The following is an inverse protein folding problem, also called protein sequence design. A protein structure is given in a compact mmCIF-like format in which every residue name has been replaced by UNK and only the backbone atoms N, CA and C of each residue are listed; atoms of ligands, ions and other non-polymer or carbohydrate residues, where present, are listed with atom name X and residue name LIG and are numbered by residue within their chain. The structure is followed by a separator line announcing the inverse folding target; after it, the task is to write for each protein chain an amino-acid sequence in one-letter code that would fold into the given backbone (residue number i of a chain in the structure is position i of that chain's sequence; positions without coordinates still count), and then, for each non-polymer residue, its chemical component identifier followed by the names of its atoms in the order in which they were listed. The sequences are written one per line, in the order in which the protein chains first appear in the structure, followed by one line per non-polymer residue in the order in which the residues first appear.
data_IF_769202441104
#
_entry.id   IF_769202441104
#
_cell.length_a   1.000
_cell.length_b   1.000
_cell.length_c   1.000
_cell.angle_alpha   90.00
_cell.angle_beta   90.00
_cell.angle_gamma   90.00
#
_symmetry.space_group_name_H-M   'P 1'
#
loop_
_entity.id
_entity.type
_entity.pdbx_description
1 polymer ?
#
# COMPACT_ATOMS: atom_id res chain seq x y z
N UNK A 1 14.81 -12.72 -7.33
CA UNK A 1 15.81 -12.70 -8.24
C UNK A 1 15.69 -12.44 -9.74
N UNK A 2 15.27 -11.90 -10.96
CA UNK A 2 15.10 -12.03 -12.06
C UNK A 2 16.31 -12.94 -12.73
N UNK A 3 17.69 -13.09 -12.49
CA UNK A 3 18.78 -13.57 -13.34
C UNK A 3 18.35 -15.11 -12.66
N UNK A 4 17.96 -15.63 -11.74
CA UNK A 4 17.80 -17.17 -11.09
C UNK A 4 16.44 -17.24 -11.43
N UNK A 5 15.76 -16.82 -11.35
CA UNK A 5 13.97 -16.88 -11.55
C UNK A 5 13.59 -17.45 -10.32
N UNK A 6 14.54 -16.76 -8.96
CA UNK A 6 13.81 -17.50 -7.18
C UNK A 6 13.56 -16.34 -6.61
N UNK A 7 12.63 -16.52 -6.16
CA UNK A 7 12.20 -15.68 -4.48
C UNK A 7 13.22 -15.82 -3.53
N UNK A 8 13.72 -14.33 -3.64
CA UNK A 8 15.06 -14.38 -2.37
C UNK A 8 14.37 -13.61 -1.47
N UNK A 9 13.30 -13.33 -1.46
CA UNK A 9 12.24 -12.34 -0.16
C UNK A 9 10.56 -12.25 -0.60
N UNK A 10 10.35 -12.99 0.76
CA UNK A 10 8.70 -12.65 0.76
C UNK A 10 8.41 -12.19 2.18
N UNK A 11 7.65 -11.16 2.07
CA UNK A 11 6.67 -10.62 3.38
C UNK A 11 5.34 -11.28 3.13
N UNK A 12 4.65 -11.46 4.39
CA UNK A 12 3.61 -11.48 4.44
C UNK A 12 2.58 -10.49 4.53
N UNK A 13 1.31 -10.34 4.10
CA UNK A 13 0.91 -9.07 4.89
C UNK A 13 -0.89 -9.18 4.93
N UNK A 14 -1.76 -9.09 6.10
CA UNK A 14 -2.92 -9.65 6.59
C UNK A 14 -3.75 -9.10 5.21
N UNK A 15 -3.71 -8.24 4.61
CA UNK A 15 -4.88 -8.23 3.31
C UNK A 15 -3.76 -8.01 1.81
N UNK A 16 -3.90 -8.78 0.84
CA UNK A 16 -3.23 -9.18 -0.42
C UNK A 16 -3.35 -7.56 -0.72
N UNK A 17 -1.91 -7.41 -1.25
CA UNK A 17 -1.07 -5.30 -1.24
C UNK A 17 -1.81 -5.30 -2.81
N UNK A 18 -2.62 -3.96 -3.20
CA UNK A 18 -3.00 -3.84 -4.58
C UNK A 18 -1.89 -2.61 -4.70
N UNK A 19 -1.50 -1.90 -3.77
CA UNK A 19 -0.04 -0.48 -4.72
C UNK A 19 0.79 -1.50 -5.29
N UNK A 20 1.35 -0.59 -6.15
CA UNK A 20 3.03 -0.96 -6.58
C UNK A 20 3.83 -0.75 -5.53
N UNK A 21 5.06 -1.22 -6.00
CA UNK A 21 6.10 -0.73 -5.34
C UNK A 21 7.73 0.16 -5.60
N UNK A 22 7.68 0.45 -4.89
CA UNK A 22 9.09 1.69 -5.33
C UNK A 22 10.17 1.23 -4.84
N UNK A 23 11.00 1.42 -5.94
CA UNK A 23 12.25 0.84 -5.01
C UNK A 23 13.63 2.05 -5.32
N UNK A 24 14.06 2.29 -4.23
CA UNK A 24 15.03 3.52 -4.68
C UNK A 24 16.50 2.82 -4.59
N UNK A 25 17.16 4.00 -4.96
CA UNK A 25 18.88 3.76 -5.47
C UNK A 25 19.34 3.45 -4.31
N UNK A 26 19.06 3.93 -3.16
CA UNK A 26 19.33 3.67 -1.60
C UNK A 26 19.17 2.55 -1.36
N UNK A 27 18.27 1.60 -2.08
CA UNK A 27 18.19 0.27 -1.52
C UNK A 27 16.97 0.08 -0.36
N UNK A 28 15.94 0.99 -0.70
CA UNK A 28 14.48 1.13 0.25
C UNK A 28 13.31 0.97 -1.03
N UNK A 29 12.36 -0.28 -0.56
CA UNK A 29 11.62 -0.30 -1.22
C UNK A 29 10.24 0.38 -0.32
N UNK A 30 9.21 0.95 -1.05
CA UNK A 30 8.30 1.69 -0.59
C UNK A 30 6.92 0.88 -0.48
N UNK A 31 6.16 0.78 -0.19
CA UNK A 31 4.67 0.08 -0.38
C UNK A 31 3.58 0.33 0.76
N UNK A 32 2.67 0.43 0.19
CA UNK A 32 1.14 0.69 0.91
C UNK A 32 0.38 -0.48 0.88
N UNK A 33 -0.13 -0.32 2.21
CA UNK A 33 -1.35 -1.51 2.79
C UNK A 33 -2.80 -1.47 2.51
N UNK A 34 -3.84 -1.86 2.18
CA UNK A 34 -4.58 -1.45 1.88
C UNK A 34 -5.92 -1.17 3.53
N UNK A 35 -4.68 -1.63 4.65
CA UNK A 35 -5.28 -0.87 5.87
C UNK A 35 -5.21 0.59 6.25
N UNK A 36 -3.85 0.59 4.85
CA UNK A 36 -4.20 2.37 5.21
C UNK A 36 -2.16 2.66 5.70
N UNK A 37 -1.25 1.13 5.70
CA UNK A 37 -0.26 1.52 6.40
C UNK A 37 0.65 2.09 5.33
N UNK A 38 1.90 2.90 5.04
CA UNK A 38 2.88 3.21 4.37
C UNK A 38 4.22 2.71 4.39
N UNK A 39 4.62 1.73 4.13
CA UNK A 39 6.05 1.19 4.72
C UNK A 39 7.20 1.26 3.57
N UNK A 40 8.16 1.13 4.44
CA UNK A 40 9.11 1.03 3.76
C UNK A 40 10.40 -0.11 4.40
N UNK A 41 10.69 -1.07 3.57
CA UNK A 41 11.85 -1.81 4.05
C UNK A 41 12.80 -1.84 3.11
N UNK A 42 13.92 -2.45 3.89
CA UNK A 42 15.18 -2.76 3.47
C UNK A 42 15.24 -3.97 2.01
N UNK A 43 15.77 -3.27 0.79
CA UNK A 43 15.50 -4.35 -0.07
C UNK A 43 16.65 -5.78 -0.05
N UNK A 44 17.54 -6.05 0.85
CA UNK A 44 18.26 -7.04 0.93
C UNK A 44 17.41 -7.77 2.05
N UNK A 45 16.91 -7.65 3.23
CA UNK A 45 16.08 -8.69 3.76
C UNK A 45 14.86 -8.34 4.32
N UNK A 46 14.03 -7.29 3.61
CA UNK A 46 12.79 -6.71 4.14
C UNK A 46 12.30 -6.36 5.20
N UNK A 47 13.62 -6.01 6.03
CA UNK A 47 13.67 -5.41 7.38
C UNK A 47 12.66 -3.81 7.42
N UNK A 48 11.77 -3.76 8.48
CA UNK A 48 10.73 -2.86 8.22
C UNK A 48 11.62 -1.61 8.74
N UNK A 49 11.66 -0.56 8.37
CA UNK A 49 12.83 0.80 7.71
C UNK A 49 11.51 1.62 8.46
N UNK A 50 10.43 1.83 8.07
CA UNK A 50 9.54 3.27 8.79
C UNK A 50 7.89 2.04 8.01
N UNK A 51 7.23 3.11 8.85
CA UNK A 51 5.35 2.84 8.73
C UNK A 51 5.31 3.78 9.19
N UNK A 52 4.03 4.14 8.45
CA UNK A 52 3.22 5.37 8.40
C UNK A 52 1.62 5.17 8.34
N UNK A 53 0.35 5.15 9.12
CA UNK A 53 -0.96 5.34 8.92
C UNK A 53 -0.92 6.37 8.03
N UNK A 54 -1.90 6.32 7.11
CA UNK A 54 -2.29 7.23 5.97
C UNK A 54 -4.15 6.73 6.61
N UNK A 55 -4.61 8.39 6.41
CA UNK A 55 -6.51 8.22 6.58
C UNK A 55 -7.01 6.95 6.02
N UNK A 56 -6.36 6.53 5.11
CA UNK A 56 -7.42 5.50 4.07
C UNK A 56 -6.30 4.38 3.53
N UNK A 57 -7.02 3.57 3.40
CA UNK A 57 -6.33 2.28 2.36
C UNK A 57 -5.81 3.15 0.98
N UNK A 58 -4.38 2.06 1.22
CA UNK A 58 -3.60 2.63 -0.50
C UNK A 58 -3.85 1.71 -1.06
N UNK A 59 -4.31 1.72 -2.75
CA UNK A 59 -4.19 1.14 -3.77
C UNK A 59 -3.06 1.92 -5.00
N UNK A 60 -2.69 3.08 -5.00
CA UNK A 60 -2.05 3.59 -5.98
C UNK A 60 -0.32 3.13 -5.72
N UNK A 61 0.35 3.59 -6.33
CA UNK A 61 1.77 3.87 -6.52
C UNK A 61 2.51 4.76 -6.13
N UNK A 62 3.53 4.86 -5.08
CA UNK A 62 4.32 5.92 -4.64
C UNK A 62 4.93 6.39 -5.46
N UNK A 63 5.36 7.53 -5.51
CA UNK A 63 6.35 8.34 -6.52
C UNK A 63 7.54 8.80 -5.59
N UNK A 64 8.49 9.17 -6.28
CA UNK A 64 9.70 10.18 -6.10
C UNK A 64 9.94 10.94 -6.91
N UNK A 65 10.37 12.04 -6.45
CA UNK A 65 10.57 13.18 -6.96
C UNK A 65 11.96 14.30 -6.23
N UNK A 66 12.90 14.60 -6.59
CA UNK A 66 13.53 15.94 -5.81
C UNK A 66 13.26 17.03 -6.54
N UNK A 67 13.21 18.28 -5.44
CA UNK A 67 12.65 19.51 -5.62
C UNK A 67 13.76 20.04 -4.52
N UNK A 68 14.82 21.53 -5.03
CA UNK A 68 15.44 22.29 -4.05
C UNK A 68 16.55 21.31 -3.43
N UNK A 69 16.77 20.20 -4.28
CA UNK A 69 18.14 19.47 -3.50
C UNK A 69 17.70 18.34 -3.30
N UNK A 70 16.44 18.39 -2.42
CA UNK A 70 15.74 17.46 -1.19
C UNK A 70 14.87 16.37 -2.09
N UNK A 71 15.01 14.85 -1.67
CA UNK A 71 13.89 13.81 -2.40
C UNK A 71 12.62 14.12 -1.33
N UNK A 72 11.72 13.61 -2.07
CA UNK A 72 10.49 13.90 -1.40
C UNK A 72 9.83 12.52 -2.12
N UNK A 73 8.58 11.53 -0.78
CA UNK A 73 8.20 10.35 -1.58
C UNK A 73 6.88 10.89 -1.50
N UNK A 74 5.68 10.68 -2.49
CA UNK A 74 4.33 11.46 -2.10
C UNK A 74 3.65 9.49 -2.54
N UNK A 75 2.18 9.73 -1.84
CA UNK A 75 1.42 8.38 -2.05
C UNK A 75 0.34 8.91 -1.79
N UNK A 76 -0.86 8.20 -2.54
CA UNK A 76 -1.89 8.62 -2.37
C UNK A 76 -2.97 7.28 -1.49
N UNK A 77 -3.69 7.80 -0.50
CA UNK A 77 -4.48 7.15 0.12
C UNK A 77 -6.06 7.11 -0.23
N UNK A 78 -6.61 6.30 -0.40
CA UNK A 78 -8.10 6.09 -0.59
C UNK A 78 -8.68 4.81 -0.65
N UNK A 79 -9.18 3.46 -0.20
CA UNK A 79 -9.47 3.02 -0.81
C UNK A 79 -10.84 2.84 -1.66
N UNK A 80 -11.20 1.84 -2.45
CA UNK A 80 -11.96 2.00 -3.43
C UNK A 80 -11.76 0.98 -4.52
N UNK A 81 -12.46 1.05 -5.75
CA UNK A 81 -12.31 -0.06 -7.11
C UNK A 81 -12.69 -1.44 -6.05
N UNK A 82 -12.52 -2.67 -6.75
CA UNK A 82 -12.90 -3.44 -6.13
C UNK A 82 -12.90 -4.22 -5.08
N UNK A 83 -11.51 -3.58 -4.53
CA UNK A 83 -11.08 -4.30 -2.95
C UNK A 83 -11.84 -3.70 -2.00
N UNK A 84 -12.30 -2.12 -2.42
CA UNK A 84 -13.12 -1.20 -1.64
C UNK A 84 -14.41 -1.41 -2.09
N UNK A 85 -15.25 -2.27 -2.97
CA UNK A 85 -16.43 -2.06 -3.40
C UNK A 85 -17.22 -1.79 -1.89
N UNK A 86 -17.24 -3.12 -1.20
CA UNK A 86 -18.15 -3.01 0.11
C UNK A 86 -18.24 -1.95 1.00
N UNK A 87 -16.98 -1.29 0.95
CA UNK A 87 -17.02 -0.24 1.97
C UNK A 87 -17.32 1.00 1.56
N UNK A 88 -17.46 1.28 0.23
CA UNK A 88 -17.65 2.38 -0.76
C UNK A 88 -18.67 2.21 -1.26
N UNK A 89 -19.66 1.44 -1.15
CA UNK A 89 -21.16 1.15 -1.81
C UNK A 89 -21.77 0.69 -0.68
N UNK A 90 -21.61 0.16 0.37
CA UNK A 90 -22.19 0.15 2.01
C UNK A 90 -22.80 -1.91 1.42
N UNK A 91 -22.24 -2.40 0.81
CA UNK A 91 -22.80 -3.85 0.32
C UNK A 91 -22.15 -4.96 1.60
N UNK A 92 -23.72 -5.69 1.49
CA UNK A 92 -22.95 -6.42 2.46
C UNK A 92 -23.23 -7.86 2.78
N UNK A 93 -24.03 -8.13 1.26
CA UNK A 93 -23.89 -9.45 1.09
C UNK A 93 -22.64 -10.12 0.23
N UNK A 94 -21.84 -10.64 0.94
CA UNK A 94 -20.59 -11.83 0.96
C UNK A 94 -20.44 -11.84 -0.87
N UNK A 95 -20.96 -12.22 -1.58
CA UNK A 95 -21.15 -12.78 -2.80
C UNK A 95 -21.05 -11.75 -3.64
N UNK A 96 -21.43 -10.23 -3.31
CA UNK A 96 -21.70 -9.13 -4.04
C UNK A 96 -20.17 -8.76 -4.60
N UNK A 97 -19.89 -8.09 -5.96
CA UNK A 97 -18.40 -7.79 -6.47
C UNK A 97 -17.78 -9.36 -6.76
N UNK A 98 -18.42 -10.47 -7.59
CA UNK A 98 -17.70 -11.56 -7.45
C UNK A 98 -17.15 -12.23 -6.39
N UNK A 99 -18.06 -11.83 -4.20
CA UNK A 99 -17.41 -12.51 -3.87
C UNK A 99 -16.12 -11.07 -2.97
N UNK A 100 -15.78 -10.19 -4.05
CA UNK A 100 -15.10 -9.26 -2.76
C UNK A 100 -15.32 -8.61 -1.53
N UNK A 101 -16.66 -8.41 -1.89
CA UNK A 101 -17.34 -8.29 -0.21
C UNK A 101 -16.95 -9.34 1.05
N UNK A 102 -17.23 -10.13 0.96
CA UNK A 102 -16.77 -11.43 1.60
C UNK A 102 -15.43 -11.67 1.86
N UNK A 103 -14.84 -11.49 0.78
CA UNK A 103 -13.17 -11.60 0.71
C UNK A 103 -12.38 -10.51 1.28
N UNK A 104 -13.05 -9.30 1.41
CA UNK A 104 -12.77 -8.08 2.46
C UNK A 104 -13.47 -7.54 3.35
N UNK A 105 -14.55 -8.06 3.89
CA UNK A 105 -15.21 -7.98 5.23
C UNK A 105 -14.44 -7.20 6.45
N UNK A 106 -13.59 -7.45 6.58
CA UNK A 106 -13.00 -7.20 7.36
C UNK A 106 -12.08 -5.76 7.57
N UNK A 107 -11.56 -4.96 6.22
CA UNK A 107 -11.22 -4.34 5.92
C UNK A 107 -11.97 -2.29 6.66
N UNK A 108 -13.00 -2.67 6.71
CA UNK A 108 -13.82 -1.97 7.18
C UNK A 108 -13.31 -1.23 8.38
N UNK A 109 -12.57 -2.45 9.53
CA UNK A 109 -11.87 -2.41 11.01
C UNK A 109 -11.07 -1.25 10.87
N UNK A 110 -10.20 -1.63 9.61
CA UNK A 110 -8.70 -0.32 9.64
C UNK A 110 -8.79 0.31 8.75
N UNK A 111 -9.72 0.84 8.03
CA UNK A 111 -9.56 2.00 7.39
C UNK A 111 -11.00 2.50 7.04
N UNK A 112 -11.16 3.40 6.57
CA UNK A 112 -12.12 4.34 6.26
C UNK A 112 -11.75 4.72 4.78
N UNK A 113 -13.32 5.15 4.13
CA UNK A 113 -13.04 6.07 2.59
C UNK A 113 -12.05 7.27 2.90
N UNK A 114 -11.94 8.09 1.79
CA UNK A 114 -10.88 9.26 1.86
C UNK A 114 -10.10 9.41 0.72
N UNK A 115 -9.72 10.23 0.34
CA UNK A 115 -8.55 10.55 -0.30
C UNK A 115 -7.81 11.65 0.17
N UNK A 116 -6.31 11.12 0.49
CA UNK A 116 -5.50 12.14 0.89
C UNK A 116 -3.88 11.44 0.06
N UNK A 117 -3.38 13.01 -0.23
CA UNK A 117 -1.90 12.62 -0.82
C UNK A 117 -0.92 13.50 0.49
N UNK A 118 -0.21 12.21 0.87
CA UNK A 118 0.39 12.39 2.00
C UNK A 118 2.05 12.73 0.96
N UNK A 119 2.53 12.97 1.73
CA UNK A 119 4.25 13.61 1.09
C UNK A 119 5.14 13.49 2.34
N UNK A 120 6.38 12.71 1.92
CA UNK A 120 7.42 12.39 2.89
C UNK A 120 8.42 13.24 2.30
N UNK A 121 8.85 13.94 3.32
CA UNK A 121 10.74 14.65 3.19
C UNK A 121 11.83 13.67 3.17
N UNK A 122 12.76 12.93 2.23
CA UNK A 122 13.85 12.44 3.01
C UNK A 122 14.73 13.56 3.29
N UNK A 123 15.55 12.91 4.59
CA UNK A 123 16.48 13.58 5.19
C UNK A 123 17.79 13.73 4.04
#
# INVERSE_FOLDING_TARGET
DSSQGKIVLSKPEQFSVWSGALTTAGGVVFYGTLEGYFKAVDQKDGKELFKFKTPSGIISNAMTYTHGGKQYVGVMSGVGGWAGIGLAAGLTNPNDGLGAVGGYAGLKQYTNLGGTLTVFSLP
#
